data_IF_345764618627
#
_entry.id   IF_345764618627
#
_cell.length_a   1.000
_cell.length_b   1.000
_cell.length_c   1.000
_cell.angle_alpha   90.00
_cell.angle_beta   90.00
_cell.angle_gamma   90.00
#
_symmetry.space_group_name_H-M   'P 1'
#
loop_
_entity.id
_entity.type
_entity.pdbx_description
1 polymer ?
#
# COMPACT_ATOMS: atom_id res chain seq x y z
N UNK A 1 -15.01 4.49 -22.95
CA UNK A 1 -13.98 4.74 -22.17
C UNK A 1 -12.62 3.76 -22.29
N UNK A 2 -11.56 4.11 -22.84
CA UNK A 2 -10.30 3.39 -22.55
C UNK A 2 -10.31 2.34 -22.17
N UNK A 3 -9.61 1.16 -22.34
CA UNK A 3 -9.41 0.08 -21.18
C UNK A 3 -8.32 0.44 -20.18
N UNK A 4 -7.35 1.51 -21.07
CA UNK A 4 -6.37 1.70 -20.03
C UNK A 4 -6.66 3.11 -19.09
N UNK A 5 -7.18 3.65 -19.13
CA UNK A 5 -8.14 4.51 -17.99
C UNK A 5 -8.70 3.42 -16.86
N UNK A 6 -9.37 2.83 -17.18
CA UNK A 6 -9.88 2.05 -16.30
C UNK A 6 -8.74 1.37 -15.68
N UNK A 7 -7.70 0.77 -16.00
CA UNK A 7 -6.88 -0.09 -15.49
C UNK A 7 -6.08 0.91 -14.41
N UNK A 8 -5.94 2.56 -15.23
CA UNK A 8 -4.83 3.24 -14.31
C UNK A 8 -5.90 3.59 -12.83
N UNK A 9 -7.26 3.44 -13.34
CA UNK A 9 -8.24 4.00 -12.17
C UNK A 9 -8.06 2.97 -11.07
N UNK A 10 -7.77 1.55 -11.52
CA UNK A 10 -7.76 -0.17 -10.95
C UNK A 10 -6.79 -0.07 -9.44
N UNK A 11 -5.49 -0.03 -10.66
CA UNK A 11 -4.24 0.69 -9.69
C UNK A 11 -4.62 1.77 -8.79
N UNK A 12 -4.56 2.63 -8.81
CA UNK A 12 -4.62 3.86 -8.01
C UNK A 12 -5.59 3.44 -6.96
N UNK A 13 -7.32 2.66 -6.86
CA UNK A 13 -7.37 2.15 -5.78
C UNK A 13 -6.88 1.36 -5.02
N UNK A 14 -6.13 0.19 -5.49
CA UNK A 14 -5.28 -0.29 -5.00
C UNK A 14 -4.16 0.32 -4.32
N UNK A 15 -3.51 0.77 -4.91
CA UNK A 15 -2.33 1.95 -4.72
C UNK A 15 -2.93 2.72 -3.59
N UNK A 16 -3.65 3.43 -3.09
CA UNK A 16 -4.19 3.47 -1.73
C UNK A 16 -4.73 2.91 -0.98
N UNK A 17 -5.53 1.65 -0.64
CA UNK A 17 -5.77 1.06 -0.08
C UNK A 17 -4.30 0.45 0.34
N UNK A 18 -3.24 -0.15 0.24
CA UNK A 18 -2.08 -0.46 0.08
C UNK A 18 -1.20 0.32 1.26
N UNK A 19 -1.06 1.74 0.96
CA UNK A 19 -0.83 2.84 1.52
C UNK A 19 -1.70 3.07 3.16
N UNK A 20 -3.00 3.01 3.38
CA UNK A 20 -3.65 3.04 4.23
C UNK A 20 -3.19 1.78 5.69
N UNK A 21 -3.36 0.88 4.86
CA UNK A 21 -3.08 -0.75 5.39
C UNK A 21 -1.44 -0.27 5.80
N UNK A 22 -0.12 -0.06 4.72
CA UNK A 22 0.65 0.12 5.05
C UNK A 22 0.98 1.35 6.71
N UNK A 23 0.45 2.18 6.84
CA UNK A 23 0.53 3.28 7.48
C UNK A 23 -0.43 2.22 8.81
N UNK A 24 -1.56 1.57 8.97
CA UNK A 24 -2.15 1.48 9.90
C UNK A 24 -1.74 0.13 10.76
N UNK A 25 -0.65 -0.82 10.12
CA UNK A 25 0.42 -1.56 10.35
C UNK A 25 1.64 -1.02 11.02
N UNK A 26 2.56 0.01 10.82
CA UNK A 26 3.02 1.04 11.45
C UNK A 26 2.96 1.74 12.45
N UNK A 27 1.56 2.28 12.42
CA UNK A 27 0.70 2.92 14.18
C UNK A 27 0.59 1.50 15.01
N UNK A 28 -0.49 0.59 14.69
CA UNK A 28 -0.55 -0.47 15.02
C UNK A 28 0.63 -1.25 15.93
N UNK A 29 1.87 -1.48 15.13
CA UNK A 29 2.55 -1.89 15.73
C UNK A 29 3.25 -1.04 17.49
N UNK A 30 3.20 0.38 17.34
CA UNK A 30 3.58 1.04 18.25
C UNK A 30 2.58 1.20 19.55
N UNK A 31 1.01 0.64 19.21
CA UNK A 31 0.36 0.55 20.71
C UNK A 31 0.05 -0.75 21.14
N UNK A 32 1.01 -1.67 20.70
CA UNK A 32 1.06 -3.12 21.26
C UNK A 32 -0.09 -3.85 20.86
N UNK A 33 -1.03 -3.63 20.66
CA UNK A 33 -2.54 -4.25 20.26
C UNK A 33 -2.73 -5.67 20.02
N UNK A 34 -2.06 -5.51 18.76
CA UNK A 34 -1.77 -7.25 18.48
C UNK A 34 -0.85 -8.39 18.93
N UNK A 35 -1.02 -9.60 18.69
CA UNK A 35 0.05 -10.11 19.36
C UNK A 35 1.09 -10.77 18.21
N UNK A 36 1.36 -9.89 17.50
CA UNK A 36 2.21 -9.83 16.53
C UNK A 36 3.80 -9.02 16.68
N UNK A 37 4.63 -9.73 16.37
CA UNK A 37 5.91 -9.11 16.91
C UNK A 37 5.88 -7.72 15.83
N UNK A 38 6.46 -6.54 16.86
CA UNK A 38 6.16 -5.01 16.31
C UNK A 38 7.51 -5.12 15.23
N UNK A 39 8.43 -6.02 14.89
CA UNK A 39 9.54 -5.55 13.94
C UNK A 39 8.32 -6.23 12.99
N UNK A 40 8.26 -7.48 12.49
CA UNK A 40 7.30 -7.83 11.84
C UNK A 40 6.24 -6.64 11.20
N UNK A 41 5.38 -6.21 12.11
CA UNK A 41 4.53 -5.52 11.74
C UNK A 41 4.75 -3.90 10.98
N UNK A 42 5.94 -3.87 11.37
CA UNK A 42 6.63 -2.42 10.86
C UNK A 42 7.25 -2.76 9.48
N UNK A 43 7.76 -4.04 9.19
CA UNK A 43 8.40 -4.73 7.99
C UNK A 43 7.02 -4.74 6.90
N UNK A 44 6.01 -5.28 7.25
CA UNK A 44 4.97 -5.69 6.48
C UNK A 44 4.34 -3.81 6.19
N UNK A 45 4.38 -3.14 7.29
CA UNK A 45 3.49 -1.83 7.25
C UNK A 45 4.71 -1.34 6.11
N UNK A 46 5.65 -0.98 5.82
CA UNK A 46 6.72 -0.58 4.86
C UNK A 46 6.53 -1.33 3.64
N UNK A 47 6.79 -2.13 3.63
CA UNK A 47 6.35 -3.32 2.65
C UNK A 47 5.00 -2.53 1.70
N UNK A 48 3.99 -2.55 2.12
CA UNK A 48 3.06 -2.51 1.44
C UNK A 48 2.81 -0.83 1.16
N UNK A 49 3.57 0.14 1.82
CA UNK A 49 3.82 1.51 1.31
C UNK A 49 4.86 1.61 0.38
N UNK A 50 5.86 0.82 0.26
CA UNK A 50 6.32 0.62 -1.01
C UNK A 50 6.12 -0.08 -2.40
N UNK A 51 4.73 -1.08 -2.25
CA UNK A 51 4.07 -1.34 -3.22
C UNK A 51 3.70 -0.39 -3.66
N UNK A 52 2.77 0.13 -3.03
CA UNK A 52 2.02 1.20 -3.20
C UNK A 52 2.25 2.28 -4.14
N UNK A 53 3.81 2.59 -3.93
CA UNK A 53 4.40 3.57 -4.44
C UNK A 53 4.88 2.92 -6.22
N UNK A 54 5.05 2.13 -5.96
CA UNK A 54 5.61 1.13 -7.19
C UNK A 54 4.23 1.16 -8.32
N UNK A 55 3.30 0.59 -7.92
CA UNK A 55 1.44 0.86 -8.21
C UNK A 55 1.61 2.52 -8.90
N UNK A 56 1.67 3.08 -8.21
CA UNK A 56 1.41 4.87 -9.00
C UNK A 56 2.66 4.85 -10.03
N UNK A 57 4.13 4.45 -9.74
CA UNK A 57 4.86 4.29 -10.50
C UNK A 57 4.03 3.83 -12.14
N UNK A 58 3.95 3.03 -11.64
CA UNK A 58 3.69 1.74 -12.95
C UNK A 58 2.29 2.37 -13.70
N UNK A 59 1.37 2.93 -12.89
CA UNK A 59 0.10 3.41 -13.82
C UNK A 59 0.01 4.87 -14.22
N UNK A 60 1.21 5.88 -13.66
CA UNK A 60 1.56 7.35 -14.21
C UNK A 60 3.36 6.88 -15.46
N UNK A 61 3.79 5.99 -15.28
CA UNK A 61 4.44 6.11 -16.00
C UNK A 61 4.80 5.27 -17.64
N UNK A 62 4.07 3.81 -17.09
CA UNK A 62 3.83 3.14 -18.02
C UNK A 62 2.60 2.69 -18.93
N UNK A 63 1.65 3.25 -18.33
CA UNK A 63 0.21 3.47 -18.72
C UNK A 63 -0.30 4.48 -19.42
#
# INVERSE_FOLDING_TARGET
MSPDIIFKIILNIIGVIAIFYGIAYITLSSFNVMKIDRKVMRFMGSMLIGVSISIFIIAYTLL
#
